data_IF_536773140406
#
_entry.id   IF_536773140406
#
_cell.length_a   1.000
_cell.length_b   1.000
_cell.length_c   1.000
_cell.angle_alpha   90.00
_cell.angle_beta   90.00
_cell.angle_gamma   90.00
#
_symmetry.space_group_name_H-M   'P 1'
#
loop_
_entity.id
_entity.type
_entity.pdbx_description
1 polymer ?
#
# COMPACT_ATOMS: atom_id res chain seq x y z
N UNK A 1 4.04 -38.52 33.70
CA UNK A 1 3.11 -37.12 33.99
C UNK A 1 4.15 -36.67 32.67
N UNK A 2 3.52 -36.81 31.34
CA UNK A 2 3.35 -35.95 30.80
C UNK A 2 2.98 -34.70 30.81
N UNK A 3 3.67 -33.28 31.38
CA UNK A 3 3.24 -32.44 31.74
C UNK A 3 3.18 -31.52 30.72
N UNK A 4 1.48 -31.42 30.15
CA UNK A 4 0.95 -29.96 29.38
C UNK A 4 1.65 -28.91 28.49
N UNK A 5 2.70 -29.77 27.80
CA UNK A 5 3.08 -28.30 26.96
C UNK A 5 2.79 -27.89 25.64
N UNK A 6 1.51 -28.99 25.46
CA UNK A 6 1.35 -28.62 23.88
C UNK A 6 0.18 -28.57 24.10
N UNK A 7 -0.68 -27.66 25.04
CA UNK A 7 -1.75 -27.25 25.03
C UNK A 7 -1.62 -25.06 25.17
N UNK A 8 -1.13 -24.32 24.33
CA UNK A 8 -0.42 -23.27 24.14
C UNK A 8 -0.73 -22.84 22.65
N UNK A 9 -2.00 -23.61 21.92
CA UNK A 9 -2.28 -22.95 20.52
C UNK A 9 -2.93 -21.53 20.25
N UNK A 10 -2.51 -20.57 20.79
CA UNK A 10 -2.63 -19.21 21.00
C UNK A 10 -1.34 -18.38 20.53
N UNK A 11 -1.77 -17.60 19.64
CA UNK A 11 -0.11 -16.79 18.93
C UNK A 11 -0.74 -15.80 20.01
N UNK A 12 0.20 -15.76 20.73
CA UNK A 12 0.78 -14.76 21.99
C UNK A 12 0.83 -13.61 20.98
N UNK A 13 0.76 -11.94 21.05
CA UNK A 13 1.40 -10.98 20.62
C UNK A 13 3.00 -10.84 20.58
N UNK A 14 3.63 -11.27 21.13
CA UNK A 14 5.02 -11.49 21.05
C UNK A 14 5.39 -12.68 19.66
N UNK A 15 4.69 -13.52 19.81
CA UNK A 15 5.06 -14.80 18.80
C UNK A 15 4.98 -13.87 17.54
N UNK A 16 3.86 -13.49 17.09
CA UNK A 16 3.65 -12.63 16.03
C UNK A 16 4.54 -11.93 15.73
N UNK A 17 4.56 -10.37 16.72
CA UNK A 17 5.75 -10.02 16.10
C UNK A 17 7.12 -10.41 15.84
N UNK A 18 7.80 -11.46 16.19
CA UNK A 18 9.20 -11.98 16.10
C UNK A 18 8.67 -12.88 14.88
N UNK A 19 7.29 -13.47 14.45
CA UNK A 19 7.21 -13.93 13.11
C UNK A 19 7.46 -12.99 12.45
N UNK A 20 6.26 -12.02 12.37
CA UNK A 20 6.47 -10.45 11.28
C UNK A 20 8.08 -10.33 11.28
N UNK A 21 9.02 -10.23 12.31
CA UNK A 21 10.07 -9.05 12.07
C UNK A 21 11.21 -10.16 11.30
N UNK A 22 11.11 -11.41 11.68
CA UNK A 22 11.79 -12.25 10.89
C UNK A 22 11.38 -12.27 9.11
N UNK A 23 10.01 -12.45 8.80
CA UNK A 23 9.91 -12.05 7.50
C UNK A 23 10.37 -11.46 6.97
N UNK A 24 9.72 -10.30 7.60
CA UNK A 24 9.76 -8.31 6.50
C UNK A 24 10.61 -7.83 7.02
N UNK A 25 11.35 -8.21 8.75
CA UNK A 25 12.45 -7.14 9.19
C UNK A 25 11.69 -5.76 10.19
N UNK A 26 10.64 -6.22 9.92
CA UNK A 26 9.40 -4.95 10.62
C UNK A 26 8.45 -5.62 11.27
N UNK A 27 8.11 -5.28 12.40
CA UNK A 27 6.87 -5.74 13.68
C UNK A 27 5.97 -4.22 14.06
N UNK A 28 4.81 -4.16 13.82
CA UNK A 28 3.60 -3.54 14.76
C UNK A 28 3.82 -4.28 16.33
N UNK A 29 4.70 -3.06 17.34
CA UNK A 29 5.00 -3.75 18.91
C UNK A 29 3.28 -3.27 19.49
N UNK A 30 3.29 -1.75 19.03
CA UNK A 30 2.24 -1.27 19.37
C UNK A 30 0.45 -1.70 18.79
N UNK A 31 -0.15 -2.25 20.05
CA UNK A 31 -1.49 -2.67 19.19
C UNK A 31 -2.75 -1.44 18.64
N UNK A 32 -2.57 -0.68 19.69
CA UNK A 32 -3.03 0.98 19.65
C UNK A 32 -2.53 1.50 18.45
N UNK A 33 -1.50 1.64 17.79
CA UNK A 33 -0.87 2.07 16.89
C UNK A 33 -1.12 1.26 15.11
N UNK A 34 -1.53 0.00 15.56
CA UNK A 34 -1.81 -1.14 14.65
C UNK A 34 -3.29 -0.75 14.32
N UNK A 35 -3.81 -0.87 15.19
CA UNK A 35 -5.79 -0.39 14.78
C UNK A 35 -5.87 1.16 14.70
N UNK A 36 -4.98 2.17 14.60
CA UNK A 36 -4.90 3.12 14.20
C UNK A 36 -4.45 3.06 12.46
N UNK A 37 -3.50 2.36 12.41
CA UNK A 37 -2.90 2.14 11.00
C UNK A 37 -3.79 1.45 9.98
N UNK A 38 -4.88 0.82 10.07
CA UNK A 38 -5.23 -0.02 9.89
C UNK A 38 -6.47 1.28 9.46
N UNK A 39 -7.36 1.91 10.43
CA UNK A 39 -8.32 3.06 10.05
C UNK A 39 -7.20 4.21 8.83
N UNK A 40 -6.31 4.37 9.29
CA UNK A 40 -5.40 5.75 8.48
C UNK A 40 -5.06 5.00 6.72
N UNK A 41 -4.92 4.15 6.48
CA UNK A 41 -4.72 3.24 5.40
C UNK A 41 -5.89 3.63 4.67
N UNK A 42 -6.84 3.08 4.85
CA UNK A 42 -8.00 2.78 4.11
C UNK A 42 -8.61 4.23 3.85
N UNK A 43 -9.19 5.01 4.61
CA UNK A 43 -9.69 6.24 4.77
C UNK A 43 -8.54 7.19 4.10
N UNK A 44 -7.31 6.93 4.21
CA UNK A 44 -6.02 7.91 3.55
C UNK A 44 -6.47 7.48 1.82
N UNK A 45 -6.56 6.73 1.33
CA UNK A 45 -6.60 6.41 0.28
C UNK A 45 -8.09 6.71 -0.42
N UNK A 46 -9.12 6.61 0.41
CA UNK A 46 -10.21 7.37 -0.27
C UNK A 46 -10.10 8.55 -0.32
N UNK A 47 -9.62 9.42 0.45
CA UNK A 47 -9.44 10.82 0.24
C UNK A 47 -8.29 11.19 -0.66
N UNK A 48 -7.53 10.77 -1.02
CA UNK A 48 -6.93 10.88 -2.22
C UNK A 48 -7.44 10.56 -3.32
N UNK A 49 -8.42 9.72 -3.00
CA UNK A 49 -8.91 9.51 -4.98
C UNK A 49 -10.11 10.07 -5.05
N UNK A 50 -10.46 10.68 -3.71
CA UNK A 50 -11.59 11.71 -4.01
C UNK A 50 -11.31 13.49 -4.63
N UNK A 51 -10.36 13.72 -4.14
CA UNK A 51 -9.16 14.79 -4.48
C UNK A 51 -9.01 14.26 -5.99
N UNK A 52 -8.41 13.42 -6.43
CA UNK A 52 -8.68 12.88 -7.70
C UNK A 52 -9.69 12.96 -8.69
N UNK A 53 -10.53 12.76 -8.49
CA UNK A 53 -12.30 12.56 -8.69
C UNK A 53 -12.85 14.50 -9.18
N UNK A 54 -12.89 14.76 -8.29
CA UNK A 54 -12.81 16.23 -7.77
C UNK A 54 -12.28 17.09 -9.35
N UNK A 55 -10.83 16.75 -9.14
CA UNK A 55 -10.18 17.09 -9.82
C UNK A 55 -10.68 16.60 -11.60
N UNK A 56 -10.85 15.86 -12.20
CA UNK A 56 -11.58 15.03 -13.00
C UNK A 56 -12.73 15.76 -13.53
N UNK A 57 -13.73 15.73 -12.16
CA UNK A 57 -15.17 17.03 -12.44
C UNK A 57 -14.68 18.73 -13.15
N UNK A 58 -13.58 19.23 -12.34
CA UNK A 58 -13.18 20.31 -13.45
C UNK A 58 -12.17 20.00 -14.66
N UNK A 59 -12.13 19.04 -15.39
CA UNK A 59 -11.37 18.30 -16.63
C UNK A 59 -9.80 19.12 -16.55
N UNK A 60 -9.52 18.91 -14.93
CA UNK A 60 -7.93 18.86 -14.11
C UNK A 60 -7.40 17.32 -14.52
N UNK A 61 -6.74 16.93 -15.11
CA UNK A 61 -6.71 15.66 -15.63
C UNK A 61 -5.32 15.27 -15.41
N UNK A 62 -4.49 14.26 -15.46
CA UNK A 62 -3.12 14.26 -15.71
C UNK A 62 -3.26 13.09 -16.67
N UNK A 63 -3.74 13.64 -18.09
CA UNK A 63 -3.70 12.72 -19.32
C UNK A 63 -2.55 12.84 -19.64
N UNK A 64 -1.79 13.57 -20.17
CA UNK A 64 -0.63 13.41 -21.23
C UNK A 64 0.60 13.45 -20.10
N UNK A 65 1.56 12.86 -20.54
CA UNK A 65 3.35 13.28 -20.66
C UNK A 65 3.45 13.31 -21.75
N UNK A 66 3.79 15.55 -21.69
CA UNK A 66 3.97 15.99 -22.39
C UNK A 66 5.18 15.61 -23.07
N UNK A 67 6.47 14.86 -22.33
CA UNK A 67 7.81 14.44 -22.64
C UNK A 67 7.85 13.52 -23.83
N UNK A 68 6.31 12.37 -23.43
CA UNK A 68 6.23 11.01 -24.28
C UNK A 68 5.88 11.99 -25.40
N UNK A 69 4.81 12.30 -25.67
CA UNK A 69 4.21 12.90 -26.18
C UNK A 69 4.69 13.82 -27.87
N UNK A 70 6.35 14.50 -26.71
CA UNK A 70 6.86 15.21 -27.99
C UNK A 70 7.59 14.02 -28.86
N UNK A 71 7.92 13.14 -28.35
CA UNK A 71 9.11 12.15 -28.68
C UNK A 71 8.69 11.00 -29.15
N UNK A 72 7.29 10.97 -29.64
CA UNK A 72 6.25 9.93 -30.21
C UNK A 72 5.93 10.66 -31.55
N UNK A 73 5.88 11.85 -31.25
CA UNK A 73 5.95 12.97 -32.48
C UNK A 73 7.18 12.97 -33.57
N UNK A 74 8.23 12.58 -32.78
CA UNK A 74 9.89 13.04 -33.57
C UNK A 74 9.86 11.69 -34.47
N UNK A 75 9.65 10.72 -33.24
CA UNK A 75 10.64 9.47 -33.76
C UNK A 75 8.83 8.40 -33.59
N UNK A 76 9.05 7.87 -35.18
CA UNK A 76 7.28 7.27 -35.22
C UNK A 76 7.50 5.36 -34.74
N UNK A 77 8.76 5.58 -34.49
CA UNK A 77 8.94 3.74 -33.73
C UNK A 77 8.76 3.94 -32.50
N UNK A 78 9.01 4.98 -31.83
CA UNK A 78 9.10 5.21 -30.51
C UNK A 78 7.68 4.71 -30.05
N UNK A 79 7.31 3.39 -29.59
CA UNK A 79 6.07 2.92 -28.55
C UNK A 79 6.50 2.64 -26.68
N UNK A 80 5.84 3.12 -26.10
CA UNK A 80 5.63 2.93 -24.80
C UNK A 80 4.38 2.19 -24.25
N UNK A 81 4.10 1.57 -23.13
CA UNK A 81 2.92 0.85 -22.66
C UNK A 81 1.75 2.35 -22.46
N UNK A 82 2.23 3.55 -22.57
CA UNK A 82 1.52 4.42 -22.38
C UNK A 82 1.45 5.13 -23.72
N UNK A 83 1.85 5.65 -24.80
CA UNK A 83 1.67 5.87 -26.03
C UNK A 83 1.74 4.71 -26.66
#
# INVERSE_FOLDING_TARGET
MLQASNFNLMPRPLTANRLWSQIFGVAFSNIRWLHFFMLFVPVTGLWMNALGVVGLALNLRAYDFVSQEIRAAEDPEFETFYT
#
